data_IF_637277485100
#
_entry.id   IF_637277485100
#
_cell.length_a   1.000
_cell.length_b   1.000
_cell.length_c   1.000
_cell.angle_alpha   90.00
_cell.angle_beta   90.00
_cell.angle_gamma   90.00
#
_symmetry.space_group_name_H-M   'P 1'
#
loop_
_entity.id
_entity.type
_entity.pdbx_description
1 polymer ?
#
# COMPACT_ATOMS: atom_id res chain seq x y z
N UNK A 1 -22.10 6.45 30.31
CA UNK A 1 -21.04 6.81 30.04
C UNK A 1 -20.26 6.70 29.12
N UNK A 2 -19.56 7.09 28.24
CA UNK A 2 -18.95 6.61 27.18
C UNK A 2 -17.01 6.41 27.83
N UNK A 3 -16.85 5.30 27.39
CA UNK A 3 -15.14 4.87 27.81
C UNK A 3 -14.31 6.22 27.48
N UNK A 4 -13.70 7.00 27.74
CA UNK A 4 -12.83 8.09 27.69
C UNK A 4 -11.77 7.71 26.51
N UNK A 5 -11.44 6.32 27.14
CA UNK A 5 -10.11 6.12 26.45
C UNK A 5 -10.06 5.36 24.76
N UNK A 6 -11.46 5.34 24.25
CA UNK A 6 -11.21 4.57 23.08
C UNK A 6 -11.28 6.02 21.53
N UNK A 7 -11.07 7.03 22.26
CA UNK A 7 -10.53 8.14 20.90
C UNK A 7 -9.25 8.26 20.85
N UNK A 8 -8.88 7.82 21.91
CA UNK A 8 -7.32 8.36 22.26
C UNK A 8 -5.98 7.55 21.52
N UNK A 9 -7.49 6.06 20.66
CA UNK A 9 -5.48 5.35 20.43
C UNK A 9 -4.90 4.66 21.14
N UNK A 10 -4.24 3.85 20.59
CA UNK A 10 -2.76 3.15 21.72
C UNK A 10 -2.17 4.37 21.40
N UNK A 11 -0.94 4.80 22.96
CA UNK A 11 -0.59 5.89 22.82
C UNK A 11 0.88 5.52 22.63
N UNK A 12 1.33 3.64 22.84
CA UNK A 12 2.42 3.17 22.76
C UNK A 12 2.93 3.45 21.14
N UNK A 13 1.94 3.04 20.45
CA UNK A 13 1.87 3.12 18.94
C UNK A 13 1.84 4.52 18.17
N UNK A 14 1.22 5.51 18.62
CA UNK A 14 1.26 6.86 18.14
C UNK A 14 2.67 7.31 18.45
N UNK A 15 3.12 7.30 20.36
CA UNK A 15 4.71 7.79 20.35
C UNK A 15 5.68 7.32 19.28
N UNK A 16 5.51 6.35 18.60
CA UNK A 16 6.66 6.35 17.43
C UNK A 16 6.40 6.69 16.58
N UNK A 17 5.11 7.47 15.89
CA UNK A 17 5.30 8.64 14.68
C UNK A 17 5.44 9.51 15.34
N UNK A 18 4.64 9.94 16.70
CA UNK A 18 5.62 11.29 17.56
C UNK A 18 7.59 11.49 17.51
N UNK A 19 8.25 10.33 17.54
CA UNK A 19 9.59 10.29 17.42
C UNK A 19 9.84 10.61 16.07
N UNK A 20 9.30 9.87 15.05
CA UNK A 20 10.07 10.30 13.62
C UNK A 20 9.51 11.62 13.19
N UNK A 21 8.33 12.42 13.51
CA UNK A 21 7.92 13.42 12.94
C UNK A 21 9.07 14.47 12.71
N UNK A 22 10.20 14.70 13.47
CA UNK A 22 11.27 15.89 13.25
C UNK A 22 11.95 15.05 12.02
N UNK A 23 12.14 13.82 11.77
CA UNK A 23 12.70 13.53 10.58
C UNK A 23 12.34 13.38 9.69
N UNK A 24 10.85 13.15 9.43
CA UNK A 24 9.86 13.43 8.63
C UNK A 24 9.73 14.64 7.76
N UNK A 25 9.95 15.51 8.94
CA UNK A 25 9.58 17.24 8.28
C UNK A 25 10.63 17.60 7.70
N UNK A 26 11.99 17.05 8.69
CA UNK A 26 13.54 17.23 7.55
C UNK A 26 13.68 16.77 6.75
N UNK A 27 13.05 15.89 5.96
CA UNK A 27 12.72 15.34 4.46
C UNK A 27 12.44 16.00 3.59
N UNK A 28 11.42 17.17 4.30
CA UNK A 28 10.06 17.51 2.91
C UNK A 28 10.56 17.98 2.01
N UNK A 29 11.48 19.07 1.90
CA UNK A 29 12.13 19.26 1.18
C UNK A 29 13.10 18.51 -0.36
N UNK A 30 13.35 17.33 0.56
CA UNK A 30 14.08 16.57 -0.41
C UNK A 30 13.09 15.96 -0.78
N UNK A 31 11.95 15.26 -0.41
CA UNK A 31 10.90 14.59 -0.88
C UNK A 31 10.43 15.23 -2.10
N UNK A 32 9.85 16.82 -2.04
CA UNK A 32 9.39 17.55 -2.85
C UNK A 32 10.18 17.86 -4.00
N UNK A 33 11.39 17.82 -4.35
CA UNK A 33 12.39 17.52 -5.40
C UNK A 33 12.59 16.45 -5.84
N UNK A 34 13.23 15.50 -5.16
CA UNK A 34 13.28 14.08 -5.87
C UNK A 34 12.19 13.39 -6.07
N UNK A 35 11.08 13.45 -5.36
CA UNK A 35 9.63 13.25 -5.75
C UNK A 35 9.54 11.84 -5.96
N UNK A 36 10.48 10.98 -4.33
CA UNK A 36 10.42 10.00 -3.70
C UNK A 36 11.09 10.05 -2.06
N UNK A 37 10.57 9.26 -1.49
CA UNK A 37 10.96 8.96 -0.14
C UNK A 37 12.41 8.84 0.37
N UNK A 38 13.43 9.83 0.94
CA UNK A 38 14.38 9.18 1.02
C UNK A 38 14.86 7.86 1.44
N UNK A 39 15.66 7.01 0.93
CA UNK A 39 15.99 6.14 2.14
C UNK A 39 16.11 5.80 3.46
N UNK A 40 17.15 6.58 3.71
CA UNK A 40 17.13 7.08 5.53
C UNK A 40 15.67 7.14 6.12
N UNK A 41 14.67 7.91 5.56
CA UNK A 41 13.69 8.09 6.21
C UNK A 41 12.73 6.65 5.86
N UNK A 42 12.69 5.84 5.07
CA UNK A 42 12.26 4.46 4.75
C UNK A 42 12.40 3.66 5.92
N UNK A 43 14.28 3.55 5.93
CA UNK A 43 14.23 2.70 6.93
C UNK A 43 14.24 2.78 8.09
N UNK A 44 13.56 4.13 8.86
CA UNK A 44 13.24 4.58 10.27
C UNK A 44 11.76 4.25 9.97
N UNK A 45 11.05 4.39 8.88
CA UNK A 45 9.66 4.21 9.12
C UNK A 45 9.19 2.62 9.30
N UNK A 46 10.31 1.92 8.93
CA UNK A 46 10.25 0.39 8.45
C UNK A 46 10.52 -0.16 10.25
N UNK A 47 11.80 0.32 10.62
CA UNK A 47 12.11 0.20 11.86
C UNK A 47 11.10 0.17 13.24
N UNK A 48 10.60 1.64 12.94
CA UNK A 48 9.28 1.93 14.00
C UNK A 48 7.71 1.10 13.50
N UNK A 49 8.21 0.21 12.59
CA UNK A 49 7.00 -0.83 12.33
C UNK A 49 5.18 -0.19 11.86
N UNK A 50 5.96 1.40 11.28
CA UNK A 50 4.88 2.01 10.71
C UNK A 50 3.75 1.37 9.45
N UNK A 51 4.64 0.32 8.41
CA UNK A 51 4.28 -0.02 7.67
C UNK A 51 3.39 -1.47 7.69
N UNK A 52 3.72 -1.90 9.05
CA UNK A 52 3.15 -2.88 9.80
C UNK A 52 1.67 -2.68 10.45
N UNK A 53 1.05 -1.64 10.92
CA UNK A 53 -0.30 -0.96 11.61
C UNK A 53 -1.04 -1.73 10.96
N UNK A 54 -1.58 -2.00 9.93
CA UNK A 54 -2.95 -2.50 9.65
C UNK A 54 -2.44 -4.44 8.93
N UNK A 55 -1.61 -4.72 8.92
CA UNK A 55 -1.42 -5.85 8.59
C UNK A 55 -1.82 -7.10 9.67
N UNK A 56 -2.11 -7.94 9.45
CA UNK A 56 -2.88 -9.02 10.86
C UNK A 56 -1.72 -9.19 11.34
N UNK A 57 -1.58 -9.92 12.59
CA UNK A 57 -0.60 -10.50 13.83
C UNK A 57 -0.28 -11.58 12.84
N UNK A 58 -1.03 -12.69 12.26
CA UNK A 58 -0.88 -13.80 11.56
C UNK A 58 0.09 -13.64 10.64
N UNK A 59 -0.01 -12.44 9.79
CA UNK A 59 1.44 -11.94 8.82
C UNK A 59 2.66 -11.23 9.22
N UNK A 60 2.74 -11.51 11.03
CA UNK A 60 3.64 -10.77 11.25
C UNK A 60 3.69 -9.04 11.46
N UNK A 61 2.27 -8.84 11.55
CA UNK A 61 1.75 -7.15 12.07
C UNK A 61 1.29 -6.98 13.09
N UNK A 62 1.27 -5.43 13.07
CA UNK A 62 0.34 -4.90 14.51
C UNK A 62 -1.25 -5.26 14.74
N UNK A 63 -1.74 -5.06 13.68
CA UNK A 63 -3.14 -5.42 13.91
C UNK A 63 -3.79 -4.50 14.77
N UNK A 64 -3.18 -2.78 14.78
CA UNK A 64 -4.12 -2.08 14.97
C UNK A 64 -5.37 -1.39 14.83
N UNK A 65 -6.29 -0.97 15.65
CA UNK A 65 -7.60 -0.22 15.62
C UNK A 65 -7.14 0.98 14.35
N UNK A 66 -8.71 1.04 13.83
CA UNK A 66 -8.60 2.27 12.78
C UNK A 66 -8.00 3.76 13.14
N UNK A 67 -8.65 3.47 14.80
CA UNK A 67 -8.50 5.46 15.23
C UNK A 67 -6.84 5.56 16.02
N UNK A 68 -6.46 4.50 16.22
CA UNK A 68 -5.03 5.19 16.59
C UNK A 68 -4.07 4.56 15.07
N UNK A 69 -4.42 3.94 13.84
CA UNK A 69 -4.30 4.33 12.25
C UNK A 69 -4.31 5.58 12.12
N UNK A 70 -5.32 6.30 12.72
CA UNK A 70 -5.65 7.33 11.92
C UNK A 70 -4.91 8.72 12.68
N UNK A 71 -4.83 8.30 13.98
CA UNK A 71 -3.83 9.59 14.73
C UNK A 71 -2.11 9.11 14.38
N UNK A 72 -1.76 8.19 13.90
CA UNK A 72 -0.18 8.00 13.44
C UNK A 72 -0.31 8.75 12.18
N UNK A 73 -1.62 8.92 11.04
CA UNK A 73 -1.19 8.91 10.10
C UNK A 73 -1.86 10.56 10.20
N UNK A 74 -2.13 11.22 11.23
CA UNK A 74 -1.99 12.77 11.10
C UNK A 74 -1.43 13.05 11.92
N UNK A 75 -0.03 12.05 12.90
CA UNK A 75 0.96 12.89 13.30
C UNK A 75 2.00 12.67 12.19
N UNK A 76 2.13 11.92 11.61
CA UNK A 76 3.30 11.79 10.28
C UNK A 76 3.05 13.28 8.97
N UNK A 77 1.59 13.32 9.20
CA UNK A 77 1.16 14.40 7.83
C UNK A 77 1.44 15.73 8.72
N UNK A 78 1.41 15.90 9.83
CA UNK A 78 2.22 17.16 10.31
C UNK A 78 3.57 17.32 10.00
N UNK A 79 4.56 16.70 10.25
CA UNK A 79 5.91 16.89 9.14
C UNK A 79 5.50 16.61 7.72
N UNK A 80 5.20 15.87 7.15
CA UNK A 80 4.91 15.59 5.50
C UNK A 80 3.86 14.61 5.20
N UNK A 81 3.15 15.36 4.13
CA UNK A 81 1.33 14.68 3.77
C UNK A 81 2.14 13.71 2.56
N UNK A 82 3.38 13.92 2.11
CA UNK A 82 3.40 12.99 0.82
C UNK A 82 3.64 11.00 1.48
N UNK A 83 4.35 11.49 2.90
CA UNK A 83 5.31 10.63 3.39
C UNK A 83 3.68 9.61 3.91
N UNK A 84 2.80 10.47 4.60
CA UNK A 84 1.57 9.96 5.72
C UNK A 84 1.07 9.63 4.75
N UNK A 85 0.61 10.13 3.03
CA UNK A 85 0.23 9.20 1.91
C UNK A 85 0.36 8.27 1.52
N UNK A 86 1.34 7.99 1.33
CA UNK A 86 2.18 6.81 1.23
C UNK A 86 2.00 5.40 2.38
N UNK A 87 2.29 6.01 3.59
CA UNK A 87 2.16 5.48 4.71
C UNK A 87 0.92 4.49 4.97
N UNK A 88 -0.24 5.20 4.80
CA UNK A 88 -1.72 5.62 5.14
C UNK A 88 -2.00 4.45 3.51
N UNK A 89 -1.26 4.90 2.18
CA UNK A 89 -1.74 3.61 1.23
C UNK A 89 -1.35 2.21 1.34
N UNK A 90 -0.42 2.35 1.79
CA UNK A 90 0.41 1.32 2.27
C UNK A 90 0.10 0.21 3.56
N UNK A 91 -0.74 0.98 4.39
CA UNK A 91 -1.39 0.17 5.56
C UNK A 91 -2.87 -0.63 4.74
N UNK A 92 -3.36 0.79 3.95
CA UNK A 92 -4.67 0.20 3.52
C UNK A 92 -4.69 -1.29 2.29
N UNK A 93 -3.60 -1.37 1.54
CA UNK A 93 -3.13 -2.28 0.64
C UNK A 93 -3.09 -3.31 1.25
N UNK A 94 -2.25 -3.72 2.88
CA UNK A 94 -1.77 -4.69 3.27
C UNK A 94 -2.79 -5.14 4.19
N UNK A 95 -4.10 -4.87 4.20
CA UNK A 95 -5.47 -5.20 4.43
C UNK A 95 -5.96 -6.37 3.94
N UNK A 96 -5.50 -6.06 2.62
CA UNK A 96 -6.18 -7.52 1.61
C UNK A 96 -5.14 -9.11 2.19
N UNK A 97 -4.28 -8.86 3.27
CA UNK A 97 -4.09 -10.27 3.45
C UNK A 97 -4.58 -10.59 4.60
N UNK A 98 -5.50 -10.36 5.05
CA UNK A 98 -6.52 -10.82 5.18
C UNK A 98 -7.93 -11.75 4.86
N UNK A 99 -8.09 -11.54 3.06
CA UNK A 99 -8.71 -11.96 2.38
C UNK A 99 -7.91 -13.20 1.62
N UNK A 100 -5.92 -13.28 1.76
CA UNK A 100 -5.26 -14.79 0.88
C UNK A 100 -5.40 -15.58 1.51
N UNK A 101 -5.07 -16.58 1.00
CA UNK A 101 -4.89 -17.93 1.34
C UNK A 101 -3.37 -17.92 2.47
N UNK A 102 -3.24 -18.03 3.77
CA UNK A 102 -2.15 -18.01 4.35
C UNK A 102 -0.85 -18.04 4.14
N UNK A 103 -0.35 -19.15 3.31
CA UNK A 103 0.58 -19.87 2.91
C UNK A 103 1.26 -18.16 1.29
N UNK A 104 -0.07 -18.22 1.06
CA UNK A 104 0.00 -16.43 -0.02
C UNK A 104 0.53 -14.99 0.97
N UNK A 105 -0.18 -15.00 1.92
CA UNK A 105 -0.05 -13.88 2.77
C UNK A 105 1.80 -13.89 3.15
N UNK A 106 1.61 -15.22 4.09
CA UNK A 106 3.52 -15.59 4.52
C UNK A 106 4.45 -15.04 3.20
N UNK A 107 4.05 -15.65 2.27
CA UNK A 107 5.34 -16.01 0.89
C UNK A 107 5.02 -13.94 0.60
N UNK A 108 4.10 -13.49 0.75
CA UNK A 108 4.44 -11.77 0.11
C UNK A 108 4.65 -11.03 2.11
N UNK A 109 4.21 -11.25 2.97
CA UNK A 109 4.28 -10.51 4.01
C UNK A 109 5.32 -10.58 5.30
N UNK A 110 6.24 -12.16 4.86
CA UNK A 110 6.73 -12.53 5.95
C UNK A 110 7.85 -11.77 5.84
N UNK A 111 8.75 -11.41 5.01
CA UNK A 111 9.62 -10.72 4.77
C UNK A 111 9.39 -9.28 5.44
N UNK A 112 9.88 -8.90 6.49
CA UNK A 112 9.61 -7.83 7.67
C UNK A 112 9.96 -6.44 6.77
N UNK A 113 10.35 -6.09 5.66
CA UNK A 113 10.01 -5.17 4.96
C UNK A 113 9.15 -5.09 3.85
N UNK A 114 8.44 -6.04 3.24
CA UNK A 114 7.27 -6.16 2.70
C UNK A 114 6.28 -5.15 2.73
N UNK A 115 6.28 -4.38 1.47
CA UNK A 115 5.27 -3.40 1.26
C UNK A 115 4.63 -3.62 0.34
N UNK A 116 3.10 -3.41 0.39
CA UNK A 116 2.65 -3.62 -1.40
C UNK A 116 1.65 -2.24 -1.08
N UNK A 117 1.57 -2.19 -2.80
CA UNK A 117 1.30 -0.60 -2.79
C UNK A 117 0.48 -0.95 -4.58
N UNK A 118 -0.92 -0.35 -4.73
CA UNK A 118 -1.40 -0.68 -5.97
C UNK A 118 -2.22 0.73 -5.98
N UNK A 119 -2.63 0.94 -7.67
CA UNK A 119 -3.33 2.31 -8.10
C UNK A 119 -4.48 1.83 -9.43
N UNK A 120 -5.31 2.75 -9.63
CA UNK A 120 -6.10 2.15 -10.97
C UNK A 120 -5.02 2.09 -12.35
N UNK A 121 -5.86 1.21 -12.98
CA UNK A 121 -5.16 1.25 -14.49
C UNK A 121 -6.55 1.27 -15.55
N UNK A 122 -6.79 2.00 -15.79
CA UNK A 122 -8.11 2.42 -16.78
C UNK A 122 -8.26 1.15 -18.12
N UNK A 123 -7.34 1.06 -18.67
CA UNK A 123 -6.80 0.31 -19.72
C UNK A 123 -5.78 -1.15 -19.40
N UNK A 124 -6.51 -1.91 -18.51
CA UNK A 124 -5.64 -3.01 -18.59
C UNK A 124 -6.92 -4.29 -18.61
N UNK A 125 -6.16 -5.45 -18.93
CA UNK A 125 -6.89 -6.91 -19.05
C UNK A 125 -5.81 -8.05 -18.69
N UNK A 126 -6.56 -8.88 -18.45
CA UNK A 126 -6.22 -10.10 -17.43
C UNK A 126 -6.95 -11.44 -18.44
N UNK A 127 -5.94 -12.00 -18.35
CA UNK A 127 -6.34 -13.07 -19.48
C UNK A 127 -5.89 -14.62 -19.13
N UNK A 128 -6.84 -15.58 -18.81
CA UNK A 128 -6.55 -16.93 -18.73
C UNK A 128 -5.82 -17.72 -19.52
N UNK A 129 -4.65 -18.08 -19.19
CA UNK A 129 -3.50 -18.95 -19.41
C UNK A 129 -3.24 -20.30 -18.91
N UNK A 130 -3.05 -21.14 -19.35
CA UNK A 130 -1.93 -22.41 -18.77
C UNK A 130 -1.51 -21.52 -17.20
N UNK A 131 -1.48 -22.11 -16.41
CA UNK A 131 -1.13 -22.39 -15.20
C UNK A 131 -1.55 -20.70 -13.96
N UNK A 132 -2.16 -20.20 -15.05
CA UNK A 132 -2.68 -18.31 -14.08
C UNK A 132 -3.52 -17.49 -15.50
N UNK A 133 -2.78 -16.04 -15.26
CA UNK A 133 -3.45 -15.31 -15.92
C UNK A 133 -2.05 -14.39 -16.31
N UNK A 134 -2.75 -14.28 -17.56
CA UNK A 134 -1.47 -12.76 -18.18
C UNK A 134 -2.17 -11.86 -18.00
N UNK A 135 -1.45 -10.92 -17.84
CA UNK A 135 -2.18 -9.70 -17.18
C UNK A 135 -0.95 -8.38 -17.60
N UNK A 136 -2.08 -7.46 -18.75
CA UNK A 136 -1.61 -6.77 -19.48
C UNK A 136 -1.94 -4.93 -18.71
N UNK A 137 -1.34 -3.78 -18.65
CA UNK A 137 -1.67 -2.49 -19.01
C UNK A 137 -0.92 -1.56 -18.39
N UNK A 138 -1.58 -0.28 -17.76
CA UNK A 138 -0.41 0.52 -17.10
C UNK A 138 -1.43 0.78 -15.83
N UNK A 139 -0.68 0.74 -14.74
CA UNK A 139 -1.56 1.24 -13.29
C UNK A 139 -0.95 2.68 -12.80
N UNK A 140 -1.93 3.38 -12.60
CA UNK A 140 -1.30 4.76 -12.42
C UNK A 140 -1.69 4.56 -10.94
N UNK A 141 -0.76 5.61 -10.33
CA UNK A 141 -1.25 6.46 -8.85
C UNK A 141 -1.33 5.16 -8.14
N UNK A 142 -0.06 4.83 -8.33
CA UNK A 142 0.57 3.15 -7.50
C UNK A 142 1.34 4.18 -5.90
N UNK A 143 0.51 4.73 -5.14
CA UNK A 143 0.91 5.76 -4.48
C UNK A 143 2.48 4.86 -3.08
N UNK A 144 3.25 5.34 -3.24
CA UNK A 144 4.26 4.44 -2.93
C UNK A 144 5.06 3.71 -3.52
N UNK A 145 4.99 3.20 -4.74
CA UNK A 145 5.10 2.34 -5.40
C UNK A 145 6.61 1.86 -5.91
N UNK A 146 7.62 3.03 -5.14
CA UNK A 146 9.15 3.28 -5.85
C UNK A 146 9.84 2.39 -4.39
N UNK A 147 8.99 2.44 -3.25
CA UNK A 147 9.78 1.56 -1.88
C UNK A 147 8.92 0.38 -1.51
N UNK A 148 8.07 0.15 -2.59
CA UNK A 148 6.95 -1.72 -2.76
C UNK A 148 7.57 -2.47 -3.00
N UNK A 149 7.30 -3.50 -2.29
CA UNK A 149 8.67 -4.65 -2.71
C UNK A 149 7.11 -5.84 -3.30
N UNK A 150 6.22 -5.08 -3.07
CA UNK A 150 4.82 -5.85 -4.42
C UNK A 150 4.20 -4.71 -4.75
N UNK A 151 3.55 -4.96 -5.70
CA UNK A 151 2.61 -4.29 -6.58
C UNK A 151 1.21 -5.09 -6.63
N UNK A 152 0.12 -4.35 -6.62
CA UNK A 152 -0.95 -5.01 -7.13
C UNK A 152 -1.54 -4.22 -8.44
N UNK A 153 -2.04 -5.22 -9.37
CA UNK A 153 -2.47 -4.78 -10.79
C UNK A 153 -4.19 -5.66 -10.20
N UNK A 154 -5.11 -4.40 -10.57
CA UNK A 154 -6.58 -4.84 -10.51
C UNK A 154 -6.66 -4.78 -11.67
N UNK A 155 -7.47 -6.00 -12.35
CA UNK A 155 -8.00 -5.85 -13.79
C UNK A 155 -9.25 -6.86 -14.10
N UNK A 156 -10.25 -6.06 -15.29
CA UNK A 156 -11.12 -7.11 -15.08
C UNK A 156 -10.36 -8.29 -16.08
N UNK A 157 -11.18 -9.32 -16.36
CA UNK A 157 -10.98 -10.92 -16.67
C UNK A 157 -11.76 -10.88 -18.14
N UNK A 158 -11.01 -11.02 -19.08
CA UNK A 158 -11.56 -11.56 -20.13
C UNK A 158 -10.38 -12.86 -21.00
N UNK A 159 -11.90 -13.76 -21.84
CA UNK A 159 -11.92 -15.12 -22.52
C UNK A 159 -10.26 -14.69 -23.54
N UNK A 160 -9.80 -15.85 -24.33
CA UNK A 160 -8.79 -15.72 -25.47
C UNK A 160 -9.43 -14.85 -26.27
N UNK A 161 -10.77 -15.22 -26.57
CA UNK A 161 -11.31 -14.29 -27.82
C UNK A 161 -11.50 -12.63 -27.79
N UNK A 162 -11.15 -12.38 -26.42
CA UNK A 162 -11.35 -11.29 -26.10
C UNK A 162 -12.41 -10.61 -25.26
N UNK A 163 -13.62 -11.50 -25.53
CA UNK A 163 -14.57 -11.49 -24.55
C UNK A 163 -14.65 -11.47 -23.16
N UNK A 164 -15.31 -10.61 -22.52
CA UNK A 164 -15.15 -9.84 -21.15
C UNK A 164 -15.58 -11.71 -20.12
N UNK A 165 -15.41 -11.63 -19.49
CA UNK A 165 -15.75 -12.91 -18.38
C UNK A 165 -16.44 -11.95 -17.03
N UNK A 166 -18.10 -12.33 -17.04
CA UNK A 166 -18.79 -11.87 -16.34
C UNK A 166 -19.26 -13.02 -15.47
N UNK A 167 -19.89 -12.04 -14.45
CA UNK A 167 -20.31 -12.59 -13.03
C UNK A 167 -22.20 -13.33 -13.56
N UNK A 168 -22.93 -14.03 -12.70
CA UNK A 168 -23.98 -14.53 -13.43
C UNK A 168 -25.35 -12.89 -13.44
N UNK A 169 -24.67 -12.10 -13.00
CA UNK A 169 -25.72 -10.85 -12.53
C UNK A 169 -25.08 -9.74 -13.58
N UNK A 170 -24.40 -10.45 -14.71
CA UNK A 170 -24.31 -9.64 -16.29
C UNK A 170 -22.67 -8.65 -15.43
N UNK A 171 -22.46 -8.44 -14.26
CA UNK A 171 -21.02 -7.61 -13.84
C UNK A 171 -19.65 -8.43 -14.28
N UNK A 172 -18.55 -7.52 -15.33
CA UNK A 172 -17.52 -8.31 -15.78
C UNK A 172 -16.86 -8.47 -14.11
N UNK A 173 -16.09 -9.39 -14.32
CA UNK A 173 -15.43 -9.95 -13.09
C UNK A 173 -14.11 -9.53 -13.15
N UNK A 174 -13.29 -8.78 -12.19
CA UNK A 174 -12.31 -8.18 -11.79
C UNK A 174 -11.22 -9.03 -10.82
N UNK A 175 -10.20 -9.05 -10.46
CA UNK A 175 -8.92 -9.64 -10.02
C UNK A 175 -8.02 -8.80 -9.65
N UNK A 176 -7.48 -8.86 -8.46
CA UNK A 176 -6.23 -7.89 -8.19
C UNK A 176 -4.94 -9.05 -7.99
N UNK A 177 -4.06 -8.77 -8.94
CA UNK A 177 -3.04 -9.51 -9.80
C UNK A 177 -1.76 -9.09 -8.68
N UNK A 178 -0.79 -9.98 -7.53
CA UNK A 178 0.19 -9.39 -7.02
C UNK A 178 1.46 -9.81 -7.70
N UNK A 179 2.39 -8.93 -8.16
CA UNK A 179 3.37 -9.40 -8.71
C UNK A 179 4.30 -8.29 -8.18
N UNK A 180 5.85 -9.32 -7.64
CA UNK A 180 6.83 -8.46 -7.15
C UNK A 180 7.38 -7.45 -8.15
N UNK A 181 7.71 -6.12 -7.03
CA UNK A 181 8.12 -4.93 -7.58
C UNK A 181 9.32 -4.79 -8.34
N UNK A 182 9.87 -5.87 -8.56
CA UNK A 182 10.74 -5.97 -9.43
C UNK A 182 10.69 -6.56 -10.68
N UNK A 183 9.70 -6.74 -11.28
CA UNK A 183 9.01 -7.88 -12.32
C UNK A 183 8.19 -6.59 -13.09
N UNK A 184 7.78 -5.07 -12.90
CA UNK A 184 7.33 -4.11 -13.47
C UNK A 184 8.46 -3.03 -14.01
N UNK A 185 7.83 -2.26 -14.79
CA UNK A 185 8.33 -0.99 -15.63
C UNK A 185 8.01 -0.11 -14.70
N UNK A 186 9.08 0.94 -14.24
CA UNK A 186 8.47 1.88 -13.92
C UNK A 186 8.23 3.31 -14.78
N UNK A 187 6.77 3.81 -15.57
CA UNK A 187 6.62 5.10 -16.07
C UNK A 187 6.67 6.03 -15.49
N UNK A 188 7.16 6.92 -16.22
CA UNK A 188 7.15 8.22 -15.71
C UNK A 188 5.31 9.13 -15.91
N UNK A 189 4.76 8.73 -15.07
CA UNK A 189 3.28 9.05 -15.41
C UNK A 189 3.08 10.33 -14.80
N UNK A 190 3.47 10.83 -13.50
CA UNK A 190 3.34 11.72 -12.66
C UNK A 190 3.99 13.28 -12.61
N UNK A 191 3.00 14.09 -12.78
CA UNK A 191 3.22 16.00 -12.74
C UNK A 191 1.83 16.24 -12.01
N UNK A 192 2.59 16.29 -10.72
CA UNK A 192 1.56 16.93 -9.85
C UNK A 192 2.49 17.79 -9.05
N UNK A 193 1.35 18.60 -8.78
CA UNK A 193 2.13 20.16 -7.84
C UNK A 193 1.59 20.19 -6.68
N UNK A 194 1.68 18.79 -5.98
CA UNK A 194 1.80 18.29 -4.54
C UNK A 194 1.86 16.96 -4.57
N UNK A 195 1.71 16.42 -2.96
CA UNK A 195 1.97 15.14 -3.00
C UNK A 195 3.15 14.23 -3.76
N UNK A 196 4.16 14.50 -3.95
CA UNK A 196 5.50 14.57 -4.57
C UNK A 196 6.13 13.07 -4.64
#
# INVERSE_FOLDING_TARGET
MSSPGLLGGDQAIVSRAEALRPAVAAASDEIEEKRRLPPALLDRLHEAGLFRLLLPRSSNGIETDPVTFFHVIETIARGDASTAWCLSQAGGCAMTAAYLDPAVAGHIFGEPRAVLAWGPGPKTRAVKCEGGYKVTGVWAFASGGRHATWIGCHSPLFREDGSPVTTKDGRQVERTFLVRGASVVWARLRKAVGLR
#
